data_IF_168093177817
#
_entry.id   IF_168093177817
#
_cell.length_a   1.000
_cell.length_b   1.000
_cell.length_c   1.000
_cell.angle_alpha   90.00
_cell.angle_beta   90.00
_cell.angle_gamma   90.00
#
_symmetry.space_group_name_H-M   'P 1'
#
loop_
_entity.id
_entity.type
_entity.pdbx_description
1 polymer ?
#
# COMPACT_ATOMS: atom_id res chain seq x y z
N UNK A 1 -11.80 9.90 -2.05
CA UNK A 1 -10.96 9.10 -3.58
C UNK A 1 -10.08 8.60 -3.58
N UNK A 2 -9.83 7.28 -4.23
CA UNK A 2 -8.58 6.48 -3.93
C UNK A 2 -8.05 6.29 -5.19
N UNK A 3 -6.94 5.99 -5.28
CA UNK A 3 -5.79 6.03 -6.52
C UNK A 3 -4.81 4.92 -6.19
N UNK A 4 -4.04 4.66 -7.13
CA UNK A 4 -2.82 3.44 -7.41
C UNK A 4 -1.50 4.27 -7.20
N UNK A 5 -0.80 4.33 -6.46
CA UNK A 5 0.67 4.95 -6.56
C UNK A 5 1.42 3.51 -7.82
N UNK A 6 1.27 2.73 -7.33
CA UNK A 6 1.51 1.43 -8.62
C UNK A 6 0.76 0.23 -8.45
N UNK A 7 0.62 -0.62 -9.63
CA UNK A 7 -0.13 -2.13 -9.95
C UNK A 7 0.40 -2.46 -10.92
N UNK A 8 0.73 -3.82 -10.48
CA UNK A 8 0.68 -4.86 -11.32
C UNK A 8 -0.30 -5.45 -11.78
N UNK A 9 -0.45 -5.93 -12.90
CA UNK A 9 -2.04 -6.58 -13.67
C UNK A 9 -1.53 -7.45 -14.49
N UNK A 10 -2.13 -8.31 -14.32
CA UNK A 10 -1.91 -9.56 -15.17
C UNK A 10 -2.98 -9.10 -17.07
N UNK A 11 -1.99 -8.72 -17.83
CA UNK A 11 -2.66 -8.14 -19.21
C UNK A 11 -3.91 -8.55 -19.63
N UNK A 12 -3.93 -9.54 -19.12
CA UNK A 12 -4.81 -10.44 -20.74
C UNK A 12 -6.27 -11.18 -19.93
N UNK A 13 -6.29 -10.50 -18.85
CA UNK A 13 -7.84 -10.83 -17.93
C UNK A 13 -7.63 -9.12 -17.21
N UNK A 14 -7.04 -8.22 -17.48
CA UNK A 14 -7.09 -6.87 -16.04
C UNK A 14 -7.27 -7.13 -14.86
N UNK A 15 -6.36 -8.23 -14.73
CA UNK A 15 -6.18 -8.80 -12.90
C UNK A 15 -5.12 -7.84 -12.53
N UNK A 16 -5.74 -7.49 -11.41
CA UNK A 16 -4.18 -6.90 -10.30
C UNK A 16 -3.87 -7.85 -9.27
N UNK A 17 -2.61 -8.16 -9.59
CA UNK A 17 -1.88 -9.24 -8.74
C UNK A 17 -1.15 -8.80 -7.56
N UNK A 18 -0.45 -7.09 -7.52
CA UNK A 18 0.08 -6.55 -6.41
C UNK A 18 -0.57 -4.59 -6.63
N UNK A 19 -0.62 -4.42 -5.50
CA UNK A 19 -1.14 -2.26 -6.06
C UNK A 19 -0.93 -2.07 -4.95
N UNK A 20 -0.16 -0.77 -4.94
CA UNK A 20 -0.08 0.09 -3.64
C UNK A 20 -1.09 0.98 -3.89
N UNK A 21 -2.18 1.53 -2.86
CA UNK A 21 -3.37 2.03 -2.95
C UNK A 21 -3.59 3.33 -1.89
N UNK A 22 -3.29 4.35 -2.23
CA UNK A 22 -3.68 5.39 -1.08
C UNK A 22 -5.03 5.90 -1.21
N UNK A 23 -5.31 6.29 -0.19
CA UNK A 23 -6.74 7.63 0.26
C UNK A 23 -6.07 8.21 1.65
N UNK A 24 -6.98 9.36 1.56
CA UNK A 24 -6.74 10.49 2.31
C UNK A 24 -5.79 10.55 3.11
N UNK A 25 -6.40 9.21 4.38
CA UNK A 25 -5.34 8.64 5.51
C UNK A 25 -5.02 7.04 5.91
N UNK A 26 -5.05 7.12 4.76
CA UNK A 26 -4.69 5.05 4.88
C UNK A 26 -3.43 4.66 3.33
N UNK A 27 -3.21 3.65 3.47
CA UNK A 27 -1.98 2.90 2.82
C UNK A 27 -2.73 1.46 2.82
N UNK A 28 -2.50 1.25 1.27
CA UNK A 28 -3.19 -0.24 1.37
C UNK A 28 -2.18 -1.00 0.51
N UNK A 29 -1.80 -1.90 0.92
CA UNK A 29 -0.75 -2.67 0.01
C UNK A 29 -1.59 -4.14 -0.16
N UNK A 30 -2.26 -4.13 -1.55
CA UNK A 30 -2.99 -5.21 -2.02
C UNK A 30 -2.43 -6.57 -2.90
N UNK A 31 -2.63 -8.07 -2.66
CA UNK A 31 -1.35 -8.68 -3.17
C UNK A 31 -2.60 -9.89 -3.45
N UNK A 32 -2.58 -10.50 -4.79
CA UNK A 32 -3.20 -12.13 -4.25
C UNK A 32 -2.06 -13.20 -3.97
N UNK A 33 -3.01 -13.33 -2.70
CA UNK A 33 -2.17 -14.56 -2.14
C UNK A 33 -2.93 -15.79 -2.33
N UNK A 34 -2.50 -16.82 -1.16
CA UNK A 34 -3.11 -18.53 -1.40
C UNK A 34 -4.28 -18.51 -1.37
N UNK A 35 -5.20 -17.35 -0.67
CA UNK A 35 -6.37 -17.67 -0.33
C UNK A 35 -7.34 -16.63 -1.44
N UNK A 36 -6.73 -16.26 -1.99
CA UNK A 36 -7.03 -14.66 -3.05
C UNK A 36 -6.96 -13.43 -3.02
N UNK A 37 -7.29 -12.88 -3.11
CA UNK A 37 -6.92 -11.47 -3.35
C UNK A 37 -6.97 -10.76 -1.39
N UNK A 38 -5.51 -10.34 -0.88
CA UNK A 38 -5.20 -10.13 0.47
C UNK A 38 -5.22 -8.73 0.59
N UNK A 39 -5.23 -8.11 1.45
CA UNK A 39 -4.79 -6.45 2.17
C UNK A 39 -4.40 -6.38 3.50
N UNK A 40 -3.26 -5.86 3.59
CA UNK A 40 -2.47 -4.95 4.37
C UNK A 40 -3.49 -3.36 4.46
N UNK A 41 -3.47 -3.02 6.03
CA UNK A 41 -3.99 -1.43 5.88
C UNK A 41 -3.45 -0.80 6.83
N UNK A 42 -2.59 0.05 6.49
CA UNK A 42 -1.73 1.37 7.37
C UNK A 42 -2.56 2.03 7.43
N UNK A 43 -3.28 2.36 8.41
CA UNK A 43 -4.13 3.71 9.00
C UNK A 43 -3.33 4.79 9.70
N UNK A 44 -4.37 6.19 9.28
CA UNK A 44 -3.37 7.51 10.31
C UNK A 44 -2.28 7.63 9.29
N UNK A 45 -1.90 8.16 7.98
CA UNK A 45 -0.75 8.43 6.99
C UNK A 45 -1.95 9.42 6.36
N UNK A 46 -0.90 10.54 6.27
CA UNK A 46 -1.81 11.84 5.66
C UNK A 46 -0.59 11.97 4.55
N UNK A 47 -1.14 11.53 3.28
CA UNK A 47 -0.36 11.65 2.63
C UNK A 47 -1.35 12.67 0.90
N UNK A 48 -1.87 13.43 1.40
CA UNK A 48 -3.21 14.46 0.15
C UNK A 48 -3.26 15.67 1.22
N UNK A 49 -2.08 15.98 1.45
CA UNK A 49 -2.51 17.77 2.37
C UNK A 49 -1.17 18.62 0.88
N UNK A 50 -1.47 18.34 -0.20
CA UNK A 50 -0.73 19.32 -1.47
C UNK A 50 0.99 19.02 -0.72
N UNK A 51 1.32 18.23 0.04
CA UNK A 51 2.97 18.27 0.14
C UNK A 51 3.67 16.64 -0.55
N UNK A 52 5.02 16.96 -0.84
CA UNK A 52 5.88 16.09 -1.03
C UNK A 52 6.09 15.21 0.15
N UNK A 53 5.99 14.03 -0.26
CA UNK A 53 5.51 12.73 0.92
C UNK A 53 7.35 11.86 0.42
N UNK A 54 7.94 11.22 1.20
CA UNK A 54 8.19 10.14 1.46
C UNK A 54 7.93 8.93 2.17
N UNK A 55 7.52 7.42 1.02
CA UNK A 55 7.11 6.13 1.83
C UNK A 55 7.87 5.31 1.94
N UNK A 56 8.36 4.46 2.73
CA UNK A 56 9.18 3.38 2.71
C UNK A 56 8.51 2.03 3.50
N UNK A 57 8.11 1.27 2.35
CA UNK A 57 7.39 -0.24 2.42
C UNK A 57 8.41 -1.34 2.46
N UNK A 58 8.39 -1.76 3.70
CA UNK A 58 9.11 -2.81 3.69
C UNK A 58 8.15 -4.31 4.12
N UNK A 59 8.46 -5.71 3.34
CA UNK A 59 7.68 -6.71 3.51
C UNK A 59 8.70 -7.44 3.58
N UNK A 60 8.09 -8.77 4.38
CA UNK A 60 9.03 -9.79 4.94
C UNK A 60 7.92 -11.03 5.49
N UNK A 61 8.15 -12.11 4.86
CA UNK A 61 6.89 -13.21 5.42
C UNK A 61 5.86 -12.45 5.21
N UNK A 62 5.67 -12.47 6.69
CA UNK A 62 4.19 -12.47 7.23
C UNK A 62 3.62 -10.47 7.99
N UNK A 63 5.40 -10.05 7.81
CA UNK A 63 5.12 -8.80 8.40
C UNK A 63 5.32 -7.83 7.30
N UNK A 64 4.49 -6.19 7.64
CA UNK A 64 5.13 -5.63 6.97
C UNK A 64 5.07 -4.29 8.35
N UNK A 65 5.63 -3.15 7.16
CA UNK A 65 6.27 -2.14 7.77
C UNK A 65 6.16 -0.76 7.06
N UNK A 66 5.90 -0.02 6.93
CA UNK A 66 5.65 1.27 6.47
C UNK A 66 6.07 2.64 7.14
N UNK A 67 7.23 3.40 6.41
CA UNK A 67 7.61 5.26 6.59
C UNK A 67 6.57 5.82 6.40
N UNK A 68 6.58 6.64 6.83
CA UNK A 68 6.35 8.11 6.24
C UNK A 68 6.98 9.48 6.38
N UNK A 69 8.37 9.67 5.92
CA UNK A 69 8.87 11.36 6.06
C UNK A 69 10.18 10.86 7.27
N UNK A 70 10.50 9.52 7.50
CA UNK A 70 11.36 9.47 8.38
C UNK A 70 10.74 8.84 9.89
N UNK A 71 9.25 8.77 9.51
CA UNK A 71 8.70 9.01 11.58
C UNK A 71 8.88 7.93 11.72
N UNK A 72 7.83 7.63 12.72
CA UNK A 72 7.45 6.35 13.63
C UNK A 72 6.95 5.43 12.65
N UNK A 73 7.51 4.14 12.53
CA UNK A 73 7.44 2.74 11.42
C UNK A 73 5.77 2.22 11.72
N UNK A 74 5.13 2.19 11.33
CA UNK A 74 3.54 1.74 11.46
C UNK A 74 3.96 0.22 11.06
N UNK A 75 3.18 -0.86 11.72
CA UNK A 75 4.17 -1.96 11.32
C UNK A 75 2.58 -3.24 12.01
N UNK A 76 2.48 -4.04 10.77
CA UNK A 76 1.57 -5.32 10.65
C UNK A 76 1.99 -6.51 10.12
#
# INVERSE_FOLDING_TARGET
>A
RNEYLFAVVKEDVDQLLLGLRFSKEKVHLIYQGSMGRQRLSFKRIQLTDNNWHSIVLAVSGHHATLTLDCGIPLEL
#
